data_IF_079375545776
#
_entry.id   IF_079375545776
#
_cell.length_a   1.000
_cell.length_b   1.000
_cell.length_c   1.000
_cell.angle_alpha   90.00
_cell.angle_beta   90.00
_cell.angle_gamma   90.00
#
_symmetry.space_group_name_H-M   'P 1'
#
loop_
_entity.id
_entity.type
_entity.pdbx_description
1 polymer ?
#
# COMPACT_ATOMS: atom_id res chain seq x y z
N UNK A 1 10.07 -14.81 3.80
CA UNK A 1 8.97 -13.65 3.47
C UNK A 1 9.57 -13.79 1.76
N UNK A 2 8.85 -13.39 0.82
CA UNK A 2 8.98 -12.60 -0.41
C UNK A 2 8.43 -11.86 -0.82
N UNK A 3 8.90 -10.85 -1.87
CA UNK A 3 8.37 -9.29 -2.15
C UNK A 3 8.17 -9.83 -3.90
N UNK A 4 7.01 -9.03 -4.07
CA UNK A 4 6.37 -8.92 -5.46
C UNK A 4 6.44 -7.61 -5.94
N UNK A 5 6.78 -7.42 -7.19
CA UNK A 5 6.61 -6.30 -8.21
C UNK A 5 5.71 -6.02 -9.43
N UNK A 6 4.89 -5.86 -9.69
CA UNK A 6 3.87 -5.42 -10.68
C UNK A 6 4.82 -4.69 -11.33
N UNK A 7 5.41 -4.85 -13.07
CA UNK A 7 5.74 -3.75 -13.66
C UNK A 7 4.79 -3.79 -15.04
N UNK A 8 4.40 -2.36 -15.74
CA UNK A 8 4.07 -3.15 -17.23
C UNK A 8 5.24 -3.10 -18.11
N UNK A 9 5.05 -3.24 -18.71
CA UNK A 9 5.78 -3.92 -19.89
C UNK A 9 6.52 -2.56 -20.70
N UNK A 10 5.26 -2.32 -20.87
CA UNK A 10 4.87 -0.95 -22.24
C UNK A 10 5.61 0.63 -21.84
N UNK A 11 5.05 0.25 -20.66
CA UNK A 11 6.27 1.66 -19.65
C UNK A 11 6.54 1.37 -18.65
N UNK A 12 7.92 1.59 -18.54
CA UNK A 12 8.86 1.25 -16.80
C UNK A 12 8.87 2.31 -16.47
N UNK A 13 7.98 1.46 -15.01
CA UNK A 13 7.01 3.03 -13.96
C UNK A 13 8.68 3.17 -12.88
N UNK A 14 8.63 4.21 -12.60
CA UNK A 14 9.58 4.98 -11.64
C UNK A 14 9.84 4.03 -10.23
N UNK A 15 8.75 3.53 -10.11
CA UNK A 15 8.55 2.01 -8.85
C UNK A 15 10.19 1.04 -8.39
N UNK A 16 9.86 0.31 -9.90
CA UNK A 16 11.16 -0.60 -10.10
C UNK A 16 12.63 -0.57 -9.12
N UNK A 17 13.24 0.69 -9.33
CA UNK A 17 14.50 0.92 -8.98
C UNK A 17 14.04 1.20 -7.18
N UNK A 18 13.17 1.61 -6.61
CA UNK A 18 12.95 1.45 -5.42
C UNK A 18 12.82 0.26 -4.74
N UNK A 19 11.43 -0.49 -5.38
CA UNK A 19 11.62 -2.06 -4.59
C UNK A 19 12.84 -2.24 -5.16
N UNK A 20 13.72 -3.16 -5.86
CA UNK A 20 15.15 -3.36 -5.77
C UNK A 20 16.02 -2.86 -4.35
N UNK A 21 16.12 -1.47 -4.40
CA UNK A 21 16.26 -1.18 -3.59
C UNK A 21 16.18 -1.80 -2.27
N UNK A 22 14.82 -1.40 -1.61
CA UNK A 22 14.30 -1.95 -0.58
C UNK A 22 14.29 -3.48 0.01
N UNK A 23 14.08 -4.65 -1.39
CA UNK A 23 14.21 -5.79 -1.52
C UNK A 23 15.70 -6.33 -0.85
N UNK A 24 16.89 -5.77 -1.14
CA UNK A 24 17.86 -5.67 -1.08
C UNK A 24 18.57 -4.99 0.42
N UNK A 25 18.04 -3.86 0.96
CA UNK A 25 18.75 -3.50 1.84
C UNK A 25 17.56 -3.99 3.19
N UNK A 26 16.14 -5.10 2.99
CA UNK A 26 15.93 -6.12 3.73
C UNK A 26 16.41 -7.38 4.25
N UNK A 27 16.50 -7.93 2.56
CA UNK A 27 17.55 -9.04 2.39
C UNK A 27 16.58 -9.95 2.01
N UNK A 28 15.32 -9.49 1.21
CA UNK A 28 14.06 -10.81 0.71
C UNK A 28 14.40 -10.50 -0.54
N UNK A 29 13.62 -11.93 -1.38
CA UNK A 29 13.95 -12.56 -2.39
C UNK A 29 12.67 -11.18 -3.09
N UNK A 30 12.44 -10.67 -4.53
CA UNK A 30 12.05 -9.75 -4.82
C UNK A 30 11.74 -10.83 -6.37
N UNK A 31 10.50 -11.18 -6.74
CA UNK A 31 10.13 -11.62 -7.50
C UNK A 31 9.13 -10.14 -8.27
N UNK A 32 9.65 -10.38 -9.85
CA UNK A 32 9.20 -9.18 -11.19
C UNK A 32 8.45 -9.46 -11.74
N UNK A 33 6.89 -9.53 -11.96
CA UNK A 33 5.87 -9.88 -12.55
C UNK A 33 5.71 -8.53 -13.89
N UNK A 34 6.09 -8.95 -14.73
CA UNK A 34 5.89 -7.74 -16.07
C UNK A 34 4.73 -8.19 -16.63
N UNK A 35 3.54 -7.04 -16.92
CA UNK A 35 2.01 -7.57 -17.32
C UNK A 35 2.26 -6.45 -18.80
N UNK A 36 1.43 -6.83 -19.54
CA UNK A 36 1.34 -6.08 -20.72
C UNK A 36 -0.27 -4.95 -20.51
N UNK A 37 -0.45 -4.32 -21.77
CA UNK A 37 -1.53 -3.52 -21.25
C UNK A 37 -3.05 -4.19 -21.69
N UNK A 38 -2.66 -5.42 -22.24
CA UNK A 38 -3.89 -6.47 -22.50
C UNK A 38 -4.00 -6.94 -21.22
N UNK A 39 -3.26 -7.66 -20.30
CA UNK A 39 -3.36 -8.06 -19.41
C UNK A 39 -4.02 -7.66 -18.17
N UNK A 40 -3.75 -5.68 -18.58
CA UNK A 40 -4.39 -4.88 -17.23
C UNK A 40 -5.41 -4.52 -17.69
N UNK A 41 -5.93 -4.59 -19.25
CA UNK A 41 -7.29 -4.03 -19.61
C UNK A 41 -8.43 -5.35 -19.23
N UNK A 42 -7.81 -6.53 -19.49
CA UNK A 42 -8.61 -7.61 -19.01
C UNK A 42 -8.88 -7.98 -17.04
N UNK A 43 -7.66 -7.25 -16.49
CA UNK A 43 -7.71 -7.21 -15.37
C UNK A 43 -9.11 -5.88 -14.65
N UNK A 44 -9.44 -5.01 -15.59
CA UNK A 44 -10.77 -4.22 -15.43
C UNK A 44 -12.12 -5.16 -14.85
N UNK A 45 -12.10 -5.99 -15.89
CA UNK A 45 -13.23 -6.63 -15.75
C UNK A 45 -13.75 -7.33 -14.46
N UNK A 46 -12.38 -8.16 -14.13
CA UNK A 46 -12.24 -9.01 -12.98
C UNK A 46 -12.58 -7.89 -11.52
N UNK A 47 -11.82 -6.94 -11.66
CA UNK A 47 -11.97 -5.84 -10.89
C UNK A 47 -13.39 -5.29 -10.37
N UNK A 48 -14.20 -5.09 -11.70
CA UNK A 48 -15.49 -4.35 -11.29
C UNK A 48 -16.16 -5.51 -11.14
N UNK A 49 -15.92 -6.90 -11.03
CA UNK A 49 -16.90 -7.78 -10.80
C UNK A 49 -16.56 -8.15 -9.10
N UNK A 50 -15.52 -7.95 -8.59
CA UNK A 50 -15.15 -7.96 -7.16
C UNK A 50 -15.75 -7.00 -6.73
N UNK A 51 -15.49 -5.45 -6.57
CA UNK A 51 -16.05 -4.05 -6.47
C UNK A 51 -17.23 -4.11 -6.27
N UNK A 52 -17.94 -4.59 -7.67
CA UNK A 52 -19.75 -4.09 -7.95
C UNK A 52 -19.52 -2.70 -8.07
N UNK A 53 -18.66 -1.79 -8.77
CA UNK A 53 -18.53 -0.44 -8.65
C UNK A 53 -18.10 -0.06 -9.99
N UNK A 54 -18.64 1.10 -11.00
CA UNK A 54 -17.47 1.54 -12.11
C UNK A 54 -17.28 3.01 -11.94
N UNK A 55 -16.80 3.04 -10.81
CA UNK A 55 -15.44 4.41 -10.40
C UNK A 55 -14.64 4.28 -11.07
N UNK A 56 -14.36 5.34 -11.74
CA UNK A 56 -13.00 5.32 -12.77
C UNK A 56 -12.19 5.33 -12.18
N UNK A 57 -11.79 6.26 -10.91
CA UNK A 57 -10.73 6.68 -10.44
C UNK A 57 -10.53 4.87 -9.17
N UNK A 58 -11.32 4.57 -9.13
CA UNK A 58 -11.32 3.41 -7.68
C UNK A 58 -10.86 2.37 -8.79
N UNK A 59 -11.50 1.70 -9.73
CA UNK A 59 -11.64 0.73 -10.87
C UNK A 59 -9.74 0.79 -11.32
N UNK A 60 -9.45 2.13 -11.57
CA UNK A 60 -8.18 2.32 -12.19
C UNK A 60 -7.26 1.89 -11.00
N UNK A 61 -7.64 2.72 -9.61
CA UNK A 61 -5.97 2.28 -8.67
C UNK A 61 -6.25 1.05 -8.10
N UNK A 62 -7.22 0.08 -8.42
CA UNK A 62 -7.81 -1.05 -7.72
C UNK A 62 -6.84 -1.87 -8.73
N UNK A 63 -7.02 -1.79 -9.99
CA UNK A 63 -6.10 -3.11 -11.15
C UNK A 63 -5.15 -3.85 -11.18
N UNK A 64 -3.94 -3.12 -10.56
CA UNK A 64 -2.94 -3.75 -10.00
C UNK A 64 -2.74 -4.35 -8.90
N UNK A 65 -3.77 -4.20 -7.73
CA UNK A 65 -3.89 -4.85 -6.57
C UNK A 65 -4.80 -6.13 -7.26
N UNK A 66 -5.54 -5.46 -8.34
CA UNK A 66 -6.43 -7.50 -8.75
C UNK A 66 -5.55 -7.88 -9.20
N UNK A 67 -4.48 -7.01 -10.07
CA UNK A 67 -3.52 -8.59 -10.68
C UNK A 67 -2.17 -9.38 -9.43
N UNK A 68 -1.88 -8.70 -8.89
CA UNK A 68 -0.94 -9.23 -7.66
C UNK A 68 -2.03 -10.28 -7.26
N UNK A 69 -2.82 -10.00 -6.57
CA UNK A 69 -3.31 -10.75 -5.68
C UNK A 69 -3.80 -12.33 -6.68
N UNK A 70 -4.62 -11.89 -8.03
CA UNK A 70 -4.79 -13.19 -8.62
C UNK A 70 -3.92 -13.80 -8.94
N UNK A 71 -2.17 -13.38 -9.13
CA UNK A 71 -1.41 -14.56 -9.53
C UNK A 71 -0.67 -15.27 -8.49
N UNK A 72 -1.15 -14.18 -7.15
CA UNK A 72 -0.44 -15.05 -5.49
C UNK A 72 -1.81 -16.22 -4.96
N UNK A 73 -3.50 -15.81 -5.62
CA UNK A 73 -3.88 -17.01 -5.56
C UNK A 73 -3.43 -18.19 -6.42
N UNK A 74 -3.08 -18.00 -7.66
CA UNK A 74 -2.75 -18.99 -8.49
C UNK A 74 -1.15 -19.74 -8.41
N UNK A 75 -0.43 -19.12 -7.13
CA UNK A 75 0.47 -19.40 -6.66
C UNK A 75 0.11 -20.14 -4.88
N UNK A 76 -1.24 -20.31 -4.86
CA UNK A 76 -1.60 -20.63 -3.42
C UNK A 76 -1.12 -20.20 -2.12
N UNK A 77 -0.50 -18.78 -2.57
CA UNK A 77 -0.41 -17.68 -1.63
C UNK A 77 -1.71 -17.15 -0.88
N UNK A 78 -1.71 -17.46 0.75
CA UNK A 78 -2.79 -17.55 1.29
C UNK A 78 -2.67 -15.85 2.27
N UNK A 79 -1.49 -15.75 2.25
CA UNK A 79 -0.86 -14.79 3.63
C UNK A 79 -0.14 -13.26 3.04
N UNK A 80 -1.07 -11.98 2.76
CA UNK A 80 0.44 -11.16 2.20
C UNK A 80 0.03 -10.19 3.24
N UNK A 81 1.30 -9.16 3.67
CA UNK A 81 1.08 -7.75 4.16
C UNK A 81 1.53 -6.33 2.60
N UNK A 82 0.34 -5.73 3.17
CA UNK A 82 0.65 -4.33 2.22
C UNK A 82 1.06 -3.11 3.00
N UNK A 83 1.37 -1.96 2.19
CA UNK A 83 1.80 -0.72 2.61
C UNK A 83 0.14 -0.10 2.40
N UNK A 84 -0.80 -0.61 2.13
CA UNK A 84 -2.16 0.05 2.43
C UNK A 84 -2.32 0.91 3.51
N UNK A 85 -3.04 1.96 4.06
CA UNK A 85 -2.99 2.99 4.93
C UNK A 85 -2.32 3.84 5.26
N UNK A 86 -0.81 4.23 4.56
CA UNK A 86 0.51 4.59 4.83
C UNK A 86 -0.22 5.93 4.70
N UNK A 87 -0.57 6.42 3.68
CA UNK A 87 -0.54 7.76 3.19
C UNK A 87 -1.63 8.60 3.52
N UNK A 88 -2.72 7.72 4.23
CA UNK A 88 -3.64 8.01 5.02
C UNK A 88 -3.70 8.65 6.58
N UNK A 89 -2.93 7.49 7.03
CA UNK A 89 -2.33 7.63 8.64
C UNK A 89 -0.89 8.72 8.39
N UNK A 90 -0.46 8.88 7.46
CA UNK A 90 1.02 9.40 8.00
C UNK A 90 1.23 11.09 6.80
N UNK A 91 0.02 11.21 6.64
CA UNK A 91 0.02 12.63 5.79
C UNK A 91 0.39 12.69 4.42
N UNK A 92 0.62 11.38 3.24
CA UNK A 92 1.55 10.87 2.54
C UNK A 92 1.13 11.46 0.99
N UNK A 93 -0.17 11.85 1.12
CA UNK A 93 -1.11 13.01 -0.15
C UNK A 93 -0.21 14.40 -0.13
N UNK A 94 -0.05 14.58 -1.38
CA UNK A 94 0.83 15.93 -2.24
C UNK A 94 0.06 17.09 -1.61
N UNK A 95 -1.41 17.14 -1.96
CA UNK A 95 -2.47 17.87 -1.60
C UNK A 95 -2.59 18.48 0.02
N UNK A 96 -1.99 17.38 0.97
CA UNK A 96 -2.01 17.69 1.91
C UNK A 96 -0.48 18.80 2.75
N UNK A 97 0.34 18.60 1.48
CA UNK A 97 1.70 19.52 2.08
C UNK A 97 1.10 21.20 2.17
N UNK A 98 0.34 21.46 1.24
CA UNK A 98 0.36 22.79 1.41
C UNK A 98 -0.90 23.51 2.31
N UNK A 99 -1.28 22.86 3.45
CA UNK A 99 -2.66 23.15 4.32
C UNK A 99 -1.99 23.40 5.60
N UNK A 100 -2.48 24.25 6.21
CA UNK A 100 -2.28 24.87 7.42
C UNK A 100 -2.45 23.73 8.31
N UNK A 101 -1.90 24.06 9.55
CA UNK A 101 -2.24 23.02 10.77
C UNK A 101 -3.71 22.52 11.43
N UNK A 102 -4.47 23.57 11.15
CA UNK A 102 -5.87 22.98 11.32
C UNK A 102 -6.71 22.56 10.33
N UNK A 103 -6.21 23.19 8.96
CA UNK A 103 -7.08 22.64 7.46
C UNK A 103 -6.01 21.19 7.57
N UNK A 104 -5.07 20.40 7.72
CA UNK A 104 -4.79 19.26 8.30
C UNK A 104 -5.27 18.67 8.97
N UNK A 105 -4.84 19.04 10.12
CA UNK A 105 -5.82 18.21 11.04
C UNK A 105 -7.18 17.92 11.09
N UNK A 106 -8.30 18.80 10.25
CA UNK A 106 -9.42 18.01 9.93
C UNK A 106 -9.36 17.70 8.74
N UNK A 107 -8.10 17.43 7.87
CA UNK A 107 -8.47 16.38 6.41
C UNK A 107 -8.35 15.30 7.18
N UNK A 108 -6.82 14.95 7.99
CA UNK A 108 -6.88 13.19 8.54
C UNK A 108 -7.52 13.00 8.76
N UNK A 109 -8.33 13.87 10.17
CA UNK A 109 -9.73 13.23 10.82
C UNK A 109 -10.77 13.09 9.00
N UNK A 110 -10.84 13.59 8.36
CA UNK A 110 -12.00 13.41 7.37
C UNK A 110 -11.54 12.16 6.60
N UNK A 111 -10.13 12.09 6.02
CA UNK A 111 -9.69 10.93 5.15
C UNK A 111 -9.66 9.36 6.10
N UNK A 112 -9.49 9.79 7.66
CA UNK A 112 -9.57 8.50 8.48
C UNK A 112 -10.81 7.91 8.86
N UNK A 113 -12.02 8.86 8.57
CA UNK A 113 -13.43 8.56 8.52
C UNK A 113 -13.90 7.75 7.40
N UNK A 114 -13.38 8.30 6.30
CA UNK A 114 -13.62 8.03 5.03
C UNK A 114 -12.83 6.54 4.05
N UNK A 115 -11.98 6.36 4.94
CA UNK A 115 -10.89 5.08 4.31
C UNK A 115 -10.89 3.79 3.47
N UNK A 116 -11.27 3.30 2.59
CA UNK A 116 -11.20 2.13 2.42
C UNK A 116 -10.56 1.28 1.38
N UNK A 117 -10.40 0.16 1.80
CA UNK A 117 -8.86 -0.43 1.04
C UNK A 117 -9.67 -1.17 -0.15
N UNK A 118 -9.31 -0.96 -1.32
CA UNK A 118 -10.04 -2.36 -2.24
C UNK A 118 -9.59 -2.91 -2.37
N UNK A 119 -8.17 -3.38 -1.97
CA UNK A 119 -7.35 -4.39 -2.11
C UNK A 119 -7.63 -5.42 -0.73
N UNK A 120 -8.03 -5.13 0.01
CA UNK A 120 -8.65 -5.99 0.98
C UNK A 120 -10.22 -6.65 0.37
N UNK A 121 -10.95 -5.84 0.31
CA UNK A 121 -11.68 -6.92 -0.57
C UNK A 121 -11.38 -7.63 -1.63
N UNK A 122 -10.66 -7.11 -2.53
CA UNK A 122 -10.13 -8.23 -3.59
C UNK A 122 -9.72 -9.69 -3.10
N UNK A 123 -8.56 -9.06 -2.19
CA UNK A 123 -7.76 -10.38 -1.42
C UNK A 123 -8.76 -11.19 -0.81
N UNK A 124 -9.92 -10.72 0.06
CA UNK A 124 -10.79 -11.73 0.46
C UNK A 124 -12.02 -12.53 -0.47
N UNK A 125 -12.23 -12.00 -1.29
CA UNK A 125 -12.65 -12.42 -2.55
C UNK A 125 -12.10 -13.75 -3.44
N UNK A 126 -10.90 -13.57 -3.23
CA UNK A 126 -9.64 -14.33 -3.61
C UNK A 126 -9.12 -15.60 -2.72
N UNK A 127 -9.78 -15.42 -1.26
CA UNK A 127 -9.46 -16.20 -0.54
C UNK A 127 -8.00 -15.91 0.09
N UNK A 128 -7.39 -14.71 -0.09
CA UNK A 128 -6.13 -14.21 0.62
C UNK A 128 -6.33 -13.65 1.75
N UNK A 129 -5.76 -13.14 2.81
CA UNK A 129 -5.82 -12.69 4.36
C UNK A 129 -4.65 -11.66 4.00
N UNK A 130 -4.91 -10.19 4.08
CA UNK A 130 -3.79 -9.08 4.04
C UNK A 130 -4.06 -8.90 5.05
N UNK A 131 -2.80 -8.28 5.30
CA UNK A 131 -2.09 -7.13 7.22
C UNK A 131 -2.03 -5.89 6.31
N UNK A 132 -2.24 -5.02 7.15
CA UNK A 132 -2.07 -3.35 6.80
C UNK A 132 -1.69 -2.76 8.25
N UNK A 133 -0.20 -3.14 8.28
CA UNK A 133 -0.07 -2.87 9.18
C UNK A 133 -0.08 -1.02 9.49
N UNK A 134 0.04 -0.41 9.09
CA UNK A 134 -0.29 1.09 8.81
C UNK A 134 -1.43 1.27 9.50
N UNK A 135 -3.33 0.96 9.57
CA UNK A 135 -4.21 0.97 10.36
C UNK A 135 -4.34 -0.02 11.55
N UNK A 136 -3.12 -0.26 11.47
CA UNK A 136 -3.20 -1.34 13.62
C UNK A 136 -3.44 -0.28 14.25
N UNK A 137 -4.55 -0.58 15.40
CA UNK A 137 -4.64 0.76 15.81
C UNK A 137 -3.69 1.70 17.32
N UNK A 138 -2.68 0.69 17.36
CA UNK A 138 -1.61 0.74 17.88
C UNK A 138 -1.13 2.38 17.33
N UNK A 139 -0.75 1.89 15.94
CA UNK A 139 -0.14 2.86 14.94
C UNK A 139 -1.05 3.84 14.84
N UNK A 140 -1.88 3.71 14.58
CA UNK A 140 -3.04 5.29 14.60
C UNK A 140 -2.68 5.89 15.90
N UNK A 141 -2.91 5.30 17.15
CA UNK A 141 -2.59 6.20 18.36
C UNK A 141 -1.62 6.57 18.36
N UNK A 142 -0.33 6.03 18.03
CA UNK A 142 1.11 6.30 18.38
C UNK A 142 1.25 7.29 17.14
N UNK A 143 0.77 7.59 16.01
CA UNK A 143 0.77 8.51 15.01
C UNK A 143 -0.08 9.68 15.54
N UNK A 144 -1.24 9.77 16.09
CA UNK A 144 -2.09 10.69 16.96
C UNK A 144 -1.43 11.35 18.22
N UNK A 145 -0.19 10.70 18.66
CA UNK A 145 0.65 12.01 19.64
C UNK A 145 1.70 12.11 18.66
N UNK A 146 2.13 12.21 17.27
CA UNK A 146 2.51 13.35 16.83
C UNK A 146 2.21 14.48 16.37
N UNK A 147 3.73 15.50 16.91
CA UNK A 147 3.27 16.93 16.49
C UNK A 147 2.92 16.71 14.59
N UNK A 148 2.02 17.56 14.18
CA UNK A 148 1.68 17.35 12.85
C UNK A 148 2.57 17.78 11.75
N UNK A 149 3.80 18.39 12.28
CA UNK A 149 4.61 18.90 11.23
C UNK A 149 5.79 18.09 11.05
N UNK A 150 5.78 16.87 12.09
CA UNK A 150 6.41 15.89 11.62
C UNK A 150 6.16 14.68 10.61
N UNK A 151 4.49 14.81 10.50
CA UNK A 151 4.07 14.15 9.04
C UNK A 151 3.91 14.87 8.00
N UNK A 152 4.46 15.80 7.92
CA UNK A 152 4.56 16.92 6.35
C UNK A 152 5.88 16.93 6.03
N UNK A 153 6.67 17.13 7.21
CA UNK A 153 8.20 17.13 6.88
C UNK A 153 8.58 15.71 5.79
N UNK A 154 8.83 15.79 4.25
CA UNK A 154 9.27 14.43 3.82
C UNK A 154 10.44 13.63 4.25
N UNK A 155 11.41 14.40 4.99
CA UNK A 155 12.50 14.28 5.34
C UNK A 155 12.52 13.16 6.51
N UNK A 156 11.34 13.56 7.85
CA UNK A 156 11.03 12.78 8.99
C UNK A 156 9.45 11.97 8.56
N UNK A 157 8.91 12.03 7.80
CA UNK A 157 8.20 11.16 7.30
C UNK A 157 8.83 9.84 6.84
N UNK A 158 9.49 9.79 6.29
CA UNK A 158 10.49 8.91 5.63
C UNK A 158 11.04 8.17 7.32
N UNK A 159 11.83 9.09 7.62
CA UNK A 159 12.62 8.45 9.25
C UNK A 159 11.54 7.67 10.20
N UNK A 160 9.95 8.62 10.33
CA UNK A 160 9.37 7.94 10.83
C UNK A 160 8.95 6.49 10.17
N UNK A 161 8.74 6.17 9.03
CA UNK A 161 8.20 5.24 8.70
C UNK A 161 9.26 4.11 8.88
N UNK A 162 10.91 4.50 8.53
CA UNK A 162 12.38 3.83 8.41
C UNK A 162 12.02 3.02 9.68
N UNK A 163 11.91 4.56 11.27
CA UNK A 163 11.68 4.09 12.72
C UNK A 163 11.00 2.70 13.04
N UNK A 164 9.57 2.83 12.45
CA UNK A 164 8.76 1.99 12.18
C UNK A 164 9.19 0.54 11.62
N UNK A 165 9.95 0.32 10.49
CA UNK A 165 10.02 -0.69 10.22
C UNK A 165 11.17 -1.60 11.10
N UNK A 166 12.27 -0.75 11.92
CA UNK A 166 13.66 -0.88 12.53
C UNK A 166 12.67 -1.65 13.64
N UNK A 167 11.58 -0.40 14.96
CA UNK A 167 11.48 -1.32 15.77
C UNK A 167 10.42 -2.10 15.86
N UNK A 168 9.17 -2.22 15.02
CA UNK A 168 7.67 -2.80 14.90
C UNK A 168 7.86 -3.96 13.76
N UNK A 169 8.10 -3.58 12.59
CA UNK A 169 7.86 -4.88 11.42
C UNK A 169 9.11 -5.68 11.59
N UNK A 170 10.57 -5.08 12.15
CA UNK A 170 11.36 -6.60 12.35
C UNK A 170 10.81 -7.22 13.31
N UNK A 171 10.64 -6.70 14.00
CA UNK A 171 10.13 -7.77 15.67
C UNK A 171 8.88 -8.48 15.40
N UNK A 172 7.70 -8.11 14.59
CA UNK A 172 6.84 -8.91 14.42
C UNK A 172 7.33 -9.87 13.28
N UNK A 173 8.16 -9.57 12.19
CA UNK A 173 8.32 -10.57 10.90
C UNK A 173 10.38 -10.49 11.35
N UNK A 174 10.47 -11.64 12.19
CA UNK A 174 11.82 -12.09 12.49
C UNK A 174 11.49 -13.80 11.21
N UNK A 175 12.61 -13.48 10.17
CA UNK A 175 12.37 -15.12 9.47
C UNK A 175 13.28 -15.95 10.87
N UNK A 176 12.24 -17.12 11.22
CA UNK A 176 12.47 -18.30 11.94
C UNK A 176 13.49 -19.07 10.70
#
# INVERSE_FOLDING_TARGET
>A
MNAITIITKDFIGTDLPYSQIIAKYIDIPLELKYVNIDEMLNAIEGTVKILKNFNDIEIRNSIVSYLYLNMLKEKNVTKIISGDGADEIFAGYNFLVKKDHTQLKSELKRIKEIMHFPSQKIANKLGISIQMPFIDEKIIKLVETLPVDLLINQKMALNLVNGFYEKHLKMIYQPT
#
